data_IF_069075166926
#
_entry.id   IF_069075166926
#
_cell.length_a   1.000
_cell.length_b   1.000
_cell.length_c   1.000
_cell.angle_alpha   90.00
_cell.angle_beta   90.00
_cell.angle_gamma   90.00
#
_symmetry.space_group_name_H-M   'P 1'
#
loop_
_entity.id
_entity.type
_entity.pdbx_description
1 polymer ?
#
# COMPACT_ATOMS: atom_id res chain seq x y z
N UNK A 1 -61.60 -39.15 35.43
CA UNK A 1 -61.04 -40.06 34.78
C UNK A 1 -60.48 -40.19 33.78
N UNK A 2 -59.11 -40.21 33.18
CA UNK A 2 -58.67 -40.58 31.86
C UNK A 2 -57.90 -39.01 31.29
N UNK A 3 -56.71 -39.00 31.96
CA UNK A 3 -55.87 -38.04 31.73
C UNK A 3 -55.04 -38.46 30.24
N UNK A 4 -55.25 -37.33 29.08
CA UNK A 4 -54.77 -37.70 27.90
C UNK A 4 -53.36 -36.38 27.71
N UNK A 5 -52.37 -37.54 27.99
CA UNK A 5 -51.05 -36.75 27.61
C UNK A 5 -51.25 -35.64 26.33
N UNK A 6 -51.38 -35.02 25.87
CA UNK A 6 -50.79 -34.84 24.31
C UNK A 6 -49.32 -34.27 24.13
N UNK A 7 -48.35 -35.21 23.85
CA UNK A 7 -47.16 -34.83 23.50
C UNK A 7 -47.08 -34.16 22.26
N UNK A 8 -47.12 -33.03 22.62
CA UNK A 8 -46.07 -32.04 21.27
C UNK A 8 -44.81 -32.13 20.91
N UNK A 9 -44.12 -32.19 20.18
CA UNK A 9 -42.98 -32.83 20.32
C UNK A 9 -42.64 -31.24 18.89
N UNK A 10 -42.46 -30.68 19.79
CA UNK A 10 -41.62 -29.45 18.79
C UNK A 10 -40.09 -29.88 18.76
N UNK A 11 -40.44 -30.37 17.15
CA UNK A 11 -38.76 -30.31 16.42
C UNK A 11 -38.47 -28.87 15.98
N UNK A 12 -37.44 -28.31 16.94
CA UNK A 12 -36.35 -27.43 16.32
C UNK A 12 -35.45 -27.65 15.82
N UNK A 13 -36.08 -27.64 14.11
CA UNK A 13 -34.69 -27.58 13.09
C UNK A 13 -34.17 -26.46 13.01
N UNK A 14 -32.54 -26.25 13.82
CA UNK A 14 -31.53 -25.36 14.01
C UNK A 14 -30.83 -25.36 12.41
N UNK A 15 -31.71 -24.82 11.64
CA UNK A 15 -30.50 -24.19 10.76
C UNK A 15 -29.29 -24.05 10.96
N UNK A 16 -28.11 -24.72 10.90
CA UNK A 16 -27.04 -23.88 11.06
C UNK A 16 -26.30 -23.57 9.37
N UNK A 17 -26.46 -22.01 9.31
CA UNK A 17 -25.97 -21.60 8.57
C UNK A 17 -24.69 -21.68 8.49
N UNK A 18 -23.69 -22.51 7.88
CA UNK A 18 -22.39 -22.81 7.46
C UNK A 18 -22.23 -21.34 6.46
N UNK A 19 -21.86 -20.00 7.25
CA UNK A 19 -21.27 -19.24 6.63
C UNK A 19 -19.89 -19.55 6.20
N UNK A 20 -19.93 -19.88 5.01
CA UNK A 20 -18.56 -19.92 4.04
C UNK A 20 -18.36 -18.49 3.77
N UNK A 21 -17.20 -18.60 4.88
CA UNK A 21 -16.12 -17.06 5.01
C UNK A 21 -15.56 -17.80 3.18
N UNK A 22 -16.14 -16.92 2.36
CA UNK A 22 -14.92 -17.25 1.41
C UNK A 22 -13.69 -16.80 2.06
N UNK A 23 -12.38 -17.49 2.06
CA UNK A 23 -11.35 -17.86 2.14
C UNK A 23 -10.74 -17.05 0.87
N UNK A 24 -10.71 -15.48 0.66
CA UNK A 24 -10.20 -14.81 -0.53
C UNK A 24 -8.40 -15.41 -0.07
N UNK A 25 -7.52 -16.47 -0.57
CA UNK A 25 -6.69 -17.17 -0.50
C UNK A 25 -5.69 -15.84 -0.53
N UNK A 26 -4.92 -14.58 0.17
CA UNK A 26 -4.24 -13.92 -0.28
C UNK A 26 -2.89 -14.34 -0.73
N UNK A 27 -2.71 -13.78 -1.95
CA UNK A 27 -1.15 -14.59 -2.69
C UNK A 27 0.21 -14.27 -1.66
N UNK A 28 0.94 -14.79 -1.62
CA UNK A 28 2.19 -14.55 -1.18
C UNK A 28 3.44 -13.92 -1.86
N UNK A 29 3.76 -12.81 -1.50
CA UNK A 29 4.45 -12.10 -2.45
C UNK A 29 6.03 -13.09 -2.82
N UNK A 30 6.48 -14.33 -2.53
CA UNK A 30 6.56 -14.81 -3.00
C UNK A 30 6.14 -15.58 -4.39
N UNK A 31 4.55 -15.84 -4.59
CA UNK A 31 3.77 -16.30 -5.68
C UNK A 31 4.09 -14.78 -6.58
N UNK A 32 4.46 -14.21 -7.04
CA UNK A 32 4.64 -13.01 -7.54
C UNK A 32 5.76 -13.03 -8.86
N UNK A 33 5.04 -13.01 -9.90
CA UNK A 33 6.06 -13.27 -11.36
C UNK A 33 6.89 -12.50 -11.70
N UNK A 34 7.43 -12.90 -13.15
CA UNK A 34 8.58 -11.64 -12.74
C UNK A 34 7.99 -10.28 -13.74
N UNK A 35 6.63 -10.49 -14.51
CA UNK A 35 6.30 -9.18 -14.97
C UNK A 35 5.64 -8.20 -13.47
N UNK A 36 5.03 -8.86 -12.38
CA UNK A 36 4.48 -8.19 -11.90
C UNK A 36 5.14 -7.81 -11.17
N UNK A 37 6.63 -8.21 -10.88
CA UNK A 37 7.72 -7.25 -10.01
C UNK A 37 8.57 -6.46 -10.97
N UNK A 38 8.45 -6.17 -12.14
CA UNK A 38 9.03 -5.81 -12.81
C UNK A 38 8.09 -4.27 -12.85
N UNK A 39 6.90 -4.91 -13.22
CA UNK A 39 5.59 -3.41 -13.07
C UNK A 39 5.66 -2.57 -11.91
N UNK A 40 6.20 -3.69 -10.81
CA UNK A 40 5.97 -2.85 -9.06
C UNK A 40 7.72 -2.03 -9.18
N UNK A 41 8.58 -2.47 -9.88
CA UNK A 41 9.98 -1.84 -9.96
C UNK A 41 9.82 -0.42 -10.69
N UNK A 42 9.02 -0.81 -12.13
CA UNK A 42 8.67 0.74 -12.83
C UNK A 42 8.04 1.41 -12.32
N UNK A 43 6.96 1.15 -11.41
CA UNK A 43 5.83 2.49 -10.47
C UNK A 43 7.10 2.99 -8.89
N UNK A 44 7.72 2.24 -8.90
CA UNK A 44 8.84 2.75 -8.09
C UNK A 44 9.69 4.00 -8.19
N UNK A 45 9.93 3.61 -9.40
CA UNK A 45 10.96 4.27 -10.58
C UNK A 45 10.19 6.13 -10.79
N UNK A 46 9.14 5.61 -11.11
CA UNK A 46 8.29 6.88 -11.44
C UNK A 46 7.76 7.79 -10.26
N UNK A 47 7.87 6.94 -9.17
CA UNK A 47 7.88 7.94 -7.61
C UNK A 47 9.18 8.10 -7.46
N UNK A 48 10.51 7.60 -7.40
CA UNK A 48 11.82 8.31 -7.45
C UNK A 48 11.97 9.52 -8.45
N UNK A 49 11.60 9.35 -9.31
CA UNK A 49 11.47 10.23 -10.56
C UNK A 49 10.52 11.80 -10.20
N UNK A 50 9.60 11.40 -10.00
CA UNK A 50 8.57 12.50 -9.35
C UNK A 50 9.05 13.26 -8.40
N UNK A 51 9.57 12.91 -7.28
CA UNK A 51 10.02 13.15 -6.31
C UNK A 51 11.49 14.45 -6.31
N UNK A 52 12.22 13.27 -7.13
CA UNK A 52 13.69 14.58 -7.68
C UNK A 52 13.52 15.22 -8.37
N UNK A 53 12.37 15.15 -9.46
CA UNK A 53 11.74 16.67 -10.39
C UNK A 53 10.88 17.76 -9.69
N UNK A 54 10.25 17.35 -8.72
CA UNK A 54 9.46 18.65 -7.96
C UNK A 54 10.51 18.87 -7.05
N UNK A 55 11.34 18.26 -6.26
CA UNK A 55 12.87 18.72 -5.28
C UNK A 55 13.45 19.58 -6.35
N UNK A 56 13.78 19.33 -7.39
CA UNK A 56 15.05 20.16 -7.94
C UNK A 56 14.39 21.14 -8.26
N UNK A 57 12.81 21.47 -8.97
CA UNK A 57 12.09 22.41 -9.86
C UNK A 57 11.74 23.09 -8.37
N UNK A 58 11.70 23.01 -7.49
CA UNK A 58 11.53 23.92 -6.25
C UNK A 58 12.60 24.04 -5.08
N UNK A 59 13.86 23.78 -5.68
CA UNK A 59 15.04 23.87 -4.41
C UNK A 59 15.46 25.18 -4.02
N UNK A 60 15.03 26.17 -4.07
CA UNK A 60 15.11 27.69 -4.60
C UNK A 60 13.69 28.10 -3.48
N UNK A 61 12.16 27.69 -3.44
CA UNK A 61 11.38 27.86 -2.60
C UNK A 61 11.90 28.19 -1.44
N UNK A 62 11.97 26.93 -0.77
CA UNK A 62 12.42 27.31 0.73
C UNK A 62 13.87 26.98 1.15
N UNK A 63 14.08 27.78 2.26
CA UNK A 63 15.93 27.75 2.98
C UNK A 63 15.84 26.35 3.49
N UNK A 64 15.45 25.84 4.00
CA UNK A 64 15.36 24.70 4.66
C UNK A 64 14.71 23.32 3.51
N UNK A 65 16.11 22.60 3.38
CA UNK A 65 16.12 21.50 2.12
C UNK A 65 14.99 20.62 2.89
N UNK A 66 14.94 20.05 4.09
CA UNK A 66 13.46 19.17 4.52
C UNK A 66 12.00 19.29 4.31
N UNK A 67 11.78 20.81 4.12
CA UNK A 67 10.65 21.57 3.35
C UNK A 67 10.88 20.80 2.31
N UNK A 68 11.62 21.13 1.39
CA UNK A 68 11.46 21.33 -0.09
C UNK A 68 11.17 19.76 -0.34
N UNK A 69 12.00 18.57 0.78
CA UNK A 69 11.92 17.54 0.20
C UNK A 69 10.64 16.09 0.78
N UNK A 70 10.16 16.90 1.93
CA UNK A 70 9.00 16.77 2.56
C UNK A 70 7.57 17.19 1.26
N UNK A 71 7.57 18.68 1.15
CA UNK A 71 6.99 18.87 -0.33
C UNK A 71 6.52 18.31 -1.09
N UNK A 72 7.49 17.70 -1.71
CA UNK A 72 8.22 16.84 -3.20
C UNK A 72 7.82 15.28 -3.25
N UNK A 73 7.81 15.01 -1.90
CA UNK A 73 7.05 13.41 -0.90
C UNK A 73 5.93 13.68 -1.32
N UNK A 74 5.56 14.79 -0.69
CA UNK A 74 3.49 15.03 -0.56
C UNK A 74 3.04 15.29 -1.95
N UNK A 75 3.34 16.04 -2.46
CA UNK A 75 3.03 16.25 -4.12
C UNK A 75 2.78 14.81 -5.19
N UNK A 76 3.86 14.21 -4.53
CA UNK A 76 4.01 12.54 -5.46
C UNK A 76 3.30 11.59 -4.69
N UNK A 77 2.97 12.03 -3.52
CA UNK A 77 2.07 10.65 -2.74
C UNK A 77 0.99 9.96 -3.87
N UNK A 78 0.51 10.22 -4.79
CA UNK A 78 -0.41 9.37 -6.05
C UNK A 78 0.60 8.89 -6.73
N UNK A 79 1.76 8.36 -6.84
CA UNK A 79 2.55 7.78 -7.31
C UNK A 79 2.65 6.47 -6.43
N UNK A 80 2.53 6.72 -4.83
CA UNK A 80 2.90 5.37 -4.33
C UNK A 80 1.40 4.58 -3.75
N UNK A 81 0.17 5.46 -3.66
CA UNK A 81 -0.90 4.67 -3.78
C UNK A 81 -1.56 4.16 -5.05
N UNK A 82 -0.87 4.52 -6.32
CA UNK A 82 -0.99 3.75 -7.45
C UNK A 82 -0.40 2.74 -7.32
N UNK A 83 1.15 2.48 -7.08
CA UNK A 83 1.81 0.87 -6.51
C UNK A 83 1.50 0.44 -5.70
N UNK A 84 0.82 0.87 -4.71
CA UNK A 84 -0.17 0.06 -3.60
C UNK A 84 -1.04 -0.48 -3.88
N UNK A 85 -2.05 0.14 -4.87
CA UNK A 85 -3.11 -0.62 -5.77
C UNK A 85 -2.81 -1.63 -6.63
N UNK A 86 -1.66 -0.89 -7.22
CA UNK A 86 -1.55 -2.35 -8.24
C UNK A 86 -0.85 -3.79 -7.74
N UNK A 87 -0.59 -3.58 -6.68
CA UNK A 87 0.12 -4.70 -5.79
C UNK A 87 -1.41 -5.37 -5.02
N UNK A 88 -1.86 -4.66 -4.31
CA UNK A 88 -3.08 -5.10 -4.14
C UNK A 88 -3.98 -6.20 -4.76
N UNK A 89 -4.26 -5.36 -6.33
CA UNK A 89 -4.83 -5.55 -7.08
C UNK A 89 -4.51 -7.26 -7.89
N UNK A 90 -3.02 -7.38 -7.84
CA UNK A 90 -2.78 -8.77 -7.87
C UNK A 90 -3.18 -9.39 -6.48
N UNK A 91 -3.69 -9.04 -5.73
CA UNK A 91 -4.08 -10.22 -4.47
C UNK A 91 -3.10 -10.44 -3.88
N UNK A 92 -2.23 -9.42 -3.65
CA UNK A 92 -0.90 -9.32 -2.19
C UNK A 92 -1.87 -8.67 -0.97
N UNK A 93 -1.24 -9.31 -0.34
CA UNK A 93 -1.48 -8.23 1.36
C UNK A 93 -1.66 -7.08 1.43
N UNK A 94 -2.72 -6.01 1.90
CA UNK A 94 -2.59 -4.79 2.12
C UNK A 94 -1.25 -4.40 2.69
N UNK A 95 -1.15 -4.85 3.59
CA UNK A 95 0.50 -4.74 4.75
C UNK A 95 1.76 -5.07 4.06
N UNK A 96 1.83 -6.04 2.82
CA UNK A 96 2.83 -5.99 2.00
C UNK A 96 3.23 -4.78 0.95
N UNK A 97 1.97 -4.47 0.72
CA UNK A 97 2.28 -3.11 -0.34
C UNK A 97 2.39 -1.87 0.67
N UNK A 98 1.60 -1.19 1.76
CA UNK A 98 2.38 -0.36 2.53
C UNK A 98 3.31 -0.23 3.16
N UNK A 99 4.53 -1.96 3.92
CA UNK A 99 5.55 -1.70 3.74
C UNK A 99 6.25 -1.88 2.62
N UNK A 100 6.03 -2.33 1.40
CA UNK A 100 7.12 -1.94 0.04
C UNK A 100 6.43 -0.52 -0.32
N UNK A 101 5.76 0.24 -0.30
CA UNK A 101 5.62 1.95 -0.35
C UNK A 101 6.72 2.57 0.46
N UNK A 102 6.48 2.30 1.53
CA UNK A 102 7.07 3.24 2.82
C UNK A 102 8.63 3.07 2.68
N UNK A 103 8.86 1.76 2.38
CA UNK A 103 10.42 1.57 1.75
C UNK A 103 10.81 1.89 1.09
N UNK A 104 10.17 2.56 -0.41
CA UNK A 104 10.90 3.10 -1.51
C UNK A 104 10.55 4.56 -0.92
N UNK A 105 9.30 4.97 -0.30
CA UNK A 105 9.64 6.52 -0.13
C UNK A 105 11.03 6.82 0.99
N UNK A 106 11.11 6.04 1.97
CA UNK A 106 12.49 6.09 2.75
C UNK A 106 13.61 6.60 1.72
N UNK A 107 13.80 5.74 0.95
CA UNK A 107 14.90 5.17 0.11
C UNK A 107 14.93 6.75 -0.65
N UNK A 108 13.80 7.07 -0.99
CA UNK A 108 13.87 8.41 -2.38
C UNK A 108 14.32 9.59 -0.84
N UNK A 109 13.61 9.41 0.13
CA UNK A 109 14.33 10.61 1.30
C UNK A 109 15.72 10.61 1.29
N UNK A 110 16.43 9.42 1.43
CA UNK A 110 18.26 9.25 1.70
C UNK A 110 18.63 9.48 0.33
N UNK A 111 18.29 9.34 -0.22
CA UNK A 111 18.56 10.02 -1.91
C UNK A 111 18.54 11.34 -2.36
N UNK A 112 17.44 11.62 -2.08
CA UNK A 112 17.05 13.45 -1.88
C UNK A 112 18.00 14.39 -1.37
N UNK A 113 17.57 14.01 0.48
CA UNK A 113 18.62 15.11 1.13
C UNK A 113 19.76 15.16 0.76
N UNK A 114 20.97 14.71 1.07
CA UNK A 114 22.19 14.75 0.26
C UNK A 114 22.40 15.47 -1.00
N UNK A 115 21.78 15.61 -1.92
CA UNK A 115 21.30 16.23 -3.17
C UNK A 115 21.11 17.47 -3.35
N UNK A 116 19.85 17.45 -2.45
CA UNK A 116 19.56 19.22 -2.49
C UNK A 116 20.56 19.89 -1.31
N UNK A 117 20.82 19.12 0.01
CA UNK A 117 22.20 20.22 0.03
C UNK A 117 23.74 20.23 -0.67
N UNK A 118 24.12 19.42 -1.30
CA UNK A 118 25.21 19.97 -2.68
C UNK A 118 24.49 21.29 -3.35
N UNK A 119 23.53 20.84 -3.48
CA UNK A 119 22.86 21.99 -4.85
C UNK A 119 22.79 22.81 -4.22
N UNK A 120 22.10 23.38 -2.94
CA UNK A 120 21.96 24.41 -2.65
C UNK A 120 23.29 25.09 -2.12
N UNK A 121 24.44 24.39 -1.89
CA UNK A 121 25.86 24.65 -1.22
C UNK A 121 26.56 25.10 -3.05
N UNK A 122 26.27 24.78 -3.63
CA UNK A 122 26.98 25.15 -4.87
C UNK A 122 26.36 26.48 -5.58
N UNK A 123 25.12 26.59 -5.17
CA UNK A 123 23.86 27.86 -5.72
C UNK A 123 24.30 28.89 -4.92
#
# INVERSE_FOLDING_TARGET
MKLKICFLTCIALTFSQFANAEQTTERSPGDMTVDERRQMMEHAGRYDNCVYSEAMTNIGAHDDIRVVADNALGNCQTKLQDLENLITGWGMPAGYAESFSSRIRQRATRKLLPELAIRKAGG
#
